data_IF_468396440966
#
_entry.id   IF_468396440966
#
_cell.length_a   1.000
_cell.length_b   1.000
_cell.length_c   1.000
_cell.angle_alpha   90.00
_cell.angle_beta   90.00
_cell.angle_gamma   90.00
#
_symmetry.space_group_name_H-M   'P 1'
#
loop_
_entity.id
_entity.type
_entity.pdbx_description
1 polymer ?
#
# COMPACT_ATOMS: atom_id res chain seq x y z
N UNK A 1 25.58 -30.22 48.61
CA UNK A 1 24.75 -29.94 49.89
C UNK A 1 23.17 -29.70 49.34
N UNK A 2 22.01 -30.58 49.43
CA UNK A 2 20.78 -29.31 49.70
C UNK A 2 20.69 -29.52 50.58
N UNK A 3 19.32 -28.84 51.62
CA UNK A 3 17.65 -29.26 51.27
C UNK A 3 16.78 -28.55 51.12
N UNK A 4 15.62 -28.65 51.21
CA UNK A 4 14.71 -29.41 50.69
C UNK A 4 13.17 -28.70 51.46
N UNK A 5 12.17 -29.39 51.00
CA UNK A 5 11.22 -28.77 51.53
C UNK A 5 9.70 -28.17 50.43
N UNK A 6 9.41 -28.75 49.52
CA UNK A 6 7.59 -29.72 49.57
C UNK A 6 7.05 -28.69 50.60
N UNK A 7 6.09 -28.21 49.81
CA UNK A 7 4.28 -29.05 50.55
C UNK A 7 2.96 -28.51 49.61
N UNK A 8 2.42 -29.69 49.02
CA UNK A 8 1.26 -29.65 48.79
C UNK A 8 -0.02 -29.79 49.87
N UNK A 9 -0.90 -29.00 49.79
CA UNK A 9 -1.88 -30.21 49.54
C UNK A 9 -3.58 -29.28 49.00
N UNK A 10 -3.87 -30.62 48.26
CA UNK A 10 -5.32 -31.51 48.83
C UNK A 10 -6.83 -30.71 48.19
N UNK A 11 -7.32 -31.56 47.26
CA UNK A 11 -8.63 -31.52 46.94
C UNK A 11 -9.92 -31.29 47.79
N UNK A 12 -10.72 -30.77 47.73
CA UNK A 12 -12.11 -30.82 47.82
C UNK A 12 -12.93 -30.80 47.13
N UNK A 13 -13.92 -31.75 46.91
CA UNK A 13 -14.94 -32.00 46.05
C UNK A 13 -15.78 -31.67 46.52
N UNK A 14 -17.37 -31.77 45.38
CA UNK A 14 -18.14 -31.23 45.73
C UNK A 14 -19.49 -31.44 46.67
N UNK A 15 -20.30 -30.72 47.15
CA UNK A 15 -21.29 -31.00 48.07
C UNK A 15 -22.92 -30.60 47.52
N UNK A 16 -23.45 -31.98 46.89
CA UNK A 16 -25.12 -32.13 47.06
C UNK A 16 -25.59 -31.64 48.47
N UNK A 17 -27.33 -30.81 47.46
CA UNK A 17 -27.73 -30.54 48.51
C UNK A 17 -29.36 -31.13 47.37
N UNK A 18 -30.03 -32.32 48.32
CA UNK A 18 -31.16 -32.76 47.58
C UNK A 18 -32.16 -32.07 48.83
N UNK A 19 -33.16 -31.86 48.32
CA UNK A 19 -34.75 -31.29 49.10
C UNK A 19 -36.02 -31.89 48.86
N UNK A 20 -36.71 -32.79 48.94
CA UNK A 20 -37.73 -33.03 48.69
C UNK A 20 -39.07 -32.40 49.96
N UNK A 21 -40.03 -32.39 49.22
CA UNK A 21 -41.34 -32.37 49.84
C UNK A 21 -42.34 -31.82 48.99
N UNK A 22 -42.96 -33.06 48.71
CA UNK A 22 -44.21 -33.51 49.02
C UNK A 22 -45.46 -33.14 48.75
N UNK A 23 -46.19 -34.05 48.39
CA UNK A 23 -47.73 -33.72 47.37
C UNK A 23 -49.04 -33.24 48.60
N UNK A 24 -50.03 -32.79 48.36
CA UNK A 24 -51.03 -32.45 48.49
C UNK A 24 -52.24 -32.99 47.51
N UNK A 25 -52.51 -33.63 47.88
CA UNK A 25 -54.49 -34.59 47.09
C UNK A 25 -54.88 -33.64 47.57
N UNK A 26 -56.17 -33.23 47.22
CA UNK A 26 -57.66 -33.06 47.25
C UNK A 26 -58.56 -33.63 46.54
N UNK A 27 -59.51 -34.15 46.69
CA UNK A 27 -60.36 -35.14 45.99
C UNK A 27 -61.89 -34.18 46.18
N UNK A 28 -62.44 -34.27 45.00
CA UNK A 28 -63.83 -34.69 44.39
C UNK A 28 -65.05 -33.93 45.27
N UNK A 29 -66.46 -33.73 44.63
CA UNK A 29 -66.87 -34.16 43.88
C UNK A 29 -68.16 -33.55 42.87
N UNK A 30 -68.28 -34.04 41.67
CA UNK A 30 -69.37 -34.37 41.04
C UNK A 30 -70.35 -33.77 40.83
N UNK A 31 -71.21 -33.81 39.68
CA UNK A 31 -72.21 -34.30 38.96
C UNK A 31 -72.68 -33.60 37.45
N UNK A 32 -73.09 -34.38 36.67
CA UNK A 32 -74.41 -34.18 36.05
C UNK A 32 -74.12 -34.24 34.28
N UNK A 33 -73.93 -35.35 33.70
CA UNK A 33 -74.44 -35.05 32.70
C UNK A 33 -74.80 -34.01 31.69
N UNK A 34 -74.63 -34.27 29.98
CA UNK A 34 -75.41 -34.34 28.94
C UNK A 34 -74.44 -34.64 27.89
N UNK A 35 -74.38 -35.59 26.87
CA UNK A 35 -73.67 -36.02 25.73
C UNK A 35 -74.59 -35.15 24.77
N UNK A 36 -73.23 -34.47 23.97
CA UNK A 36 -74.13 -33.99 22.54
C UNK A 36 -73.16 -34.52 21.86
N UNK A 37 -73.39 -35.57 20.45
CA UNK A 37 -72.90 -36.11 19.84
C UNK A 37 -72.41 -34.67 18.91
N UNK A 38 -71.05 -34.55 18.64
CA UNK A 38 -69.94 -33.67 18.01
C UNK A 38 -69.88 -34.55 17.08
N UNK A 39 -69.87 -34.22 15.67
CA UNK A 39 -69.99 -34.92 14.30
C UNK A 39 -68.14 -34.81 14.58
N UNK A 40 -67.69 -35.99 13.64
CA UNK A 40 -65.74 -36.10 13.72
C UNK A 40 -65.87 -34.68 12.21
N UNK A 41 -65.22 -33.08 12.43
CA UNK A 41 -64.24 -32.74 11.54
C UNK A 41 -63.76 -33.53 10.77
N UNK A 42 -63.46 -33.15 9.65
CA UNK A 42 -62.77 -34.23 8.37
C UNK A 42 -61.43 -33.00 8.81
N UNK A 43 -60.19 -33.90 9.23
CA UNK A 43 -59.12 -33.50 8.96
C UNK A 43 -58.73 -33.34 7.86
N UNK A 44 -58.37 -32.21 7.25
CA UNK A 44 -57.71 -31.60 6.19
C UNK A 44 -56.29 -32.47 6.16
N UNK A 45 -56.09 -33.75 5.86
CA UNK A 45 -54.66 -34.31 5.77
C UNK A 45 -53.82 -33.65 4.57
N UNK A 46 -52.85 -32.55 5.20
CA UNK A 46 -52.14 -31.76 4.15
C UNK A 46 -50.96 -32.78 3.97
N UNK A 47 -50.95 -32.75 2.37
CA UNK A 47 -50.24 -33.91 1.65
C UNK A 47 -48.45 -33.69 2.41
N UNK A 48 -48.24 -34.96 2.88
CA UNK A 48 -46.58 -34.77 3.17
C UNK A 48 -45.35 -34.49 2.10
N UNK A 49 -46.25 -34.86 0.79
CA UNK A 49 -45.64 -34.44 -0.42
C UNK A 49 -45.33 -32.52 -0.30
N UNK A 50 -45.99 -32.30 0.22
CA UNK A 50 -45.64 -30.63 0.08
C UNK A 50 -44.57 -30.34 1.00
N UNK A 51 -44.06 -30.40 2.34
CA UNK A 51 -43.08 -30.31 2.99
C UNK A 51 -41.91 -31.27 2.75
N UNK A 52 -41.69 -32.25 1.75
CA UNK A 52 -40.60 -32.68 1.42
C UNK A 52 -40.35 -31.66 -0.13
N UNK A 53 -40.99 -31.44 -0.97
CA UNK A 53 -41.05 -30.30 -1.79
C UNK A 53 -40.52 -29.29 -1.64
N UNK A 54 -40.97 -28.84 -0.26
CA UNK A 54 -40.27 -27.33 0.29
C UNK A 54 -38.85 -27.65 0.78
N UNK A 55 -38.22 -28.75 1.61
CA UNK A 55 -37.17 -29.01 2.21
C UNK A 55 -35.84 -29.23 1.14
N UNK A 56 -36.24 -30.05 -0.20
CA UNK A 56 -35.24 -30.46 -1.45
C UNK A 56 -35.36 -29.06 -2.19
N UNK A 57 -36.23 -28.25 -2.31
CA UNK A 57 -35.78 -26.86 -2.88
C UNK A 57 -34.86 -25.76 -1.81
N UNK A 58 -35.30 -25.30 -0.61
CA UNK A 58 -34.24 -24.81 0.38
C UNK A 58 -33.11 -25.75 0.57
N UNK A 59 -33.04 -26.99 0.54
CA UNK A 59 -31.62 -27.60 0.14
C UNK A 59 -30.90 -27.59 -1.19
N UNK A 60 -31.72 -27.15 -1.90
CA UNK A 60 -30.92 -27.09 -3.28
C UNK A 60 -30.63 -25.41 -3.15
N UNK A 61 -31.53 -24.27 -2.89
CA UNK A 61 -31.18 -23.17 -2.93
C UNK A 61 -29.80 -23.22 -1.83
N UNK A 62 -29.61 -23.26 -0.83
CA UNK A 62 -28.44 -23.58 0.27
C UNK A 62 -27.19 -24.50 -0.78
N UNK A 63 -27.25 -25.25 -1.52
CA UNK A 63 -26.48 -26.03 -2.40
C UNK A 63 -25.89 -24.70 -3.29
N UNK A 64 -26.57 -24.27 -4.09
CA UNK A 64 -26.48 -23.25 -5.13
C UNK A 64 -25.90 -21.89 -4.28
N UNK A 65 -26.25 -21.35 -3.63
CA UNK A 65 -25.27 -20.04 -2.70
C UNK A 65 -24.38 -20.89 -2.03
N UNK A 66 -24.06 -21.78 -1.70
CA UNK A 66 -22.36 -22.92 -1.23
C UNK A 66 -21.61 -23.04 -2.42
N UNK A 67 -22.32 -23.19 -3.18
CA UNK A 67 -21.46 -23.46 -4.94
C UNK A 67 -21.06 -22.11 -5.35
N UNK A 68 -21.68 -21.27 -5.74
CA UNK A 68 -21.27 -19.63 -5.74
C UNK A 68 -21.15 -19.20 -4.71
N UNK A 69 -20.81 -19.09 -3.50
CA UNK A 69 -19.42 -18.82 -2.77
C UNK A 69 -18.45 -19.47 -2.88
N UNK A 70 -18.53 -20.69 -2.91
CA UNK A 70 -17.14 -21.89 -2.81
C UNK A 70 -16.16 -21.60 -4.27
N UNK A 71 -16.84 -20.96 -5.44
CA UNK A 71 -16.75 -20.88 -6.57
C UNK A 71 -15.95 -18.92 -6.61
N UNK A 72 -16.79 -18.26 -5.87
CA UNK A 72 -15.83 -17.03 -5.90
C UNK A 72 -15.03 -17.36 -4.74
N UNK A 73 -15.08 -17.58 -3.64
CA UNK A 73 -14.08 -18.11 -2.64
C UNK A 73 -12.46 -18.57 -3.60
N UNK A 74 -12.92 -19.45 -4.39
CA UNK A 74 -11.96 -20.08 -4.64
C UNK A 74 -11.19 -18.88 -6.28
N UNK A 75 -11.95 -18.40 -6.72
CA UNK A 75 -11.84 -17.44 -7.41
C UNK A 75 -10.79 -16.68 -6.70
N UNK A 76 -11.19 -15.99 -6.12
CA UNK A 76 -10.57 -14.75 -5.04
C UNK A 76 -9.05 -15.34 -4.97
N UNK A 77 -8.94 -17.00 -3.93
CA UNK A 77 -7.60 -17.14 -3.58
C UNK A 77 -6.67 -17.21 -4.76
N UNK A 78 -7.53 -18.01 -6.06
CA UNK A 78 -6.50 -18.82 -7.20
C UNK A 78 -5.71 -17.16 -7.84
N UNK A 79 -6.75 -15.42 -7.46
CA UNK A 79 -6.13 -14.60 -7.81
C UNK A 79 -4.75 -14.22 -6.83
N UNK A 80 -5.40 -14.22 -5.78
CA UNK A 80 -4.10 -13.66 -4.32
C UNK A 80 -3.11 -14.53 -4.26
N UNK A 81 -2.86 -16.18 -4.43
CA UNK A 81 -2.13 -17.13 -5.00
C UNK A 81 -0.87 -16.87 -6.29
N UNK A 82 -1.30 -16.23 -6.99
CA UNK A 82 -0.56 -15.68 -8.38
C UNK A 82 0.18 -14.19 -8.49
N UNK A 83 0.05 -13.72 -7.49
CA UNK A 83 1.27 -12.67 -7.10
C UNK A 83 1.73 -13.08 -6.86
N UNK A 84 3.28 -12.54 -6.82
CA UNK A 84 4.66 -12.48 -6.38
C UNK A 84 4.66 -11.55 -4.90
N UNK A 85 4.99 -12.73 -4.02
CA UNK A 85 5.28 -11.95 -2.76
C UNK A 85 6.88 -12.15 -2.06
N UNK A 86 6.67 -11.33 -0.97
CA UNK A 86 8.44 -11.24 -0.50
C UNK A 86 8.19 -10.96 1.03
N UNK A 87 8.78 -11.67 1.39
CA UNK A 87 9.37 -11.76 3.19
C UNK A 87 9.68 -10.75 3.76
N UNK A 88 10.42 -9.80 2.98
CA UNK A 88 11.08 -9.00 3.77
C UNK A 88 10.91 -7.79 4.43
N UNK A 89 9.29 -7.95 5.12
CA UNK A 89 8.84 -7.63 6.71
C UNK A 89 9.26 -8.55 7.46
N UNK A 90 9.28 -9.38 7.36
CA UNK A 90 9.27 -10.49 8.39
C UNK A 90 9.57 -10.44 9.45
N UNK A 91 9.30 -10.60 10.82
CA UNK A 91 9.99 -9.86 11.91
C UNK A 91 10.11 -8.56 12.30
N UNK A 92 9.42 -7.63 11.16
CA UNK A 92 9.54 -6.19 11.41
C UNK A 92 8.53 -5.89 12.22
N UNK A 93 8.23 -4.83 13.19
CA UNK A 93 7.34 -4.16 13.99
C UNK A 93 6.35 -3.89 12.63
N UNK A 94 4.67 -3.92 13.64
CA UNK A 94 3.38 -3.39 12.88
C UNK A 94 2.81 -2.55 13.31
N UNK A 95 2.12 -1.59 12.78
CA UNK A 95 1.29 -0.41 13.07
C UNK A 95 -0.11 -1.41 14.24
N UNK A 96 -0.36 -0.55 15.40
CA UNK A 96 -1.21 -1.39 16.11
C UNK A 96 -3.08 -0.76 15.60
N UNK A 97 -3.33 -1.84 15.99
CA UNK A 97 -5.03 -1.74 15.14
C UNK A 97 -5.14 -1.48 14.03
N UNK A 98 -5.91 -1.47 13.07
CA UNK A 98 -6.51 -1.52 11.85
C UNK A 98 -6.09 -0.20 10.36
N UNK A 99 -5.42 0.61 11.37
CA UNK A 99 -5.02 1.80 10.24
C UNK A 99 -3.45 0.83 9.72
N UNK A 100 -3.33 1.16 8.58
CA UNK A 100 -2.28 0.41 7.65
C UNK A 100 -1.11 1.32 6.92
N UNK A 101 0.52 1.19 7.39
CA UNK A 101 1.05 2.16 6.77
C UNK A 101 1.86 1.01 5.33
N UNK A 102 1.46 1.87 4.17
CA UNK A 102 2.22 0.80 3.11
C UNK A 102 3.09 1.74 2.34
N UNK A 103 4.66 0.92 1.72
CA UNK A 103 5.15 1.55 1.35
C UNK A 103 5.12 0.96 -0.33
N UNK A 104 5.12 1.92 -1.04
CA UNK A 104 5.14 2.11 -2.31
C UNK A 104 6.44 2.05 -2.95
N UNK A 105 7.30 1.24 -3.86
CA UNK A 105 8.66 1.07 -4.41
C UNK A 105 8.49 1.12 -5.49
N UNK A 106 9.18 2.26 -6.30
CA UNK A 106 9.44 2.27 -8.33
C UNK A 106 11.15 1.48 -8.00
N UNK A 107 11.53 0.58 -8.63
CA UNK A 107 12.74 0.00 -8.83
C UNK A 107 12.88 0.33 -10.33
N UNK A 108 14.22 1.00 -10.40
CA UNK A 108 14.76 1.11 -12.00
C UNK A 108 15.79 0.24 -12.01
N UNK A 109 15.07 -0.81 -12.72
CA UNK A 109 15.57 -2.12 -13.18
C UNK A 109 15.25 -1.95 -14.48
N UNK A 110 16.46 -2.62 -15.47
CA UNK A 110 16.88 -2.84 -16.34
C UNK A 110 16.52 -4.60 -16.81
N UNK A 111 16.64 -5.55 -15.67
CA UNK A 111 16.50 -6.92 -15.62
C UNK A 111 15.24 -7.33 -15.14
N UNK A 112 14.69 -8.39 -15.56
CA UNK A 112 13.16 -8.86 -15.39
C UNK A 112 13.42 -9.60 -14.43
N UNK A 113 12.42 -10.30 -13.61
CA UNK A 113 12.42 -10.75 -12.11
C UNK A 113 13.25 -11.94 -12.02
N UNK A 114 14.22 -12.75 -12.94
CA UNK A 114 15.02 -13.75 -12.95
C UNK A 114 16.27 -12.74 -13.19
N UNK A 115 16.69 -12.39 -13.17
CA UNK A 115 17.82 -11.21 -13.40
C UNK A 115 18.34 -11.30 -14.54
N UNK A 116 17.72 -11.93 -15.66
CA UNK A 116 18.30 -11.62 -17.14
C UNK A 116 17.43 -9.72 -17.92
N UNK A 117 18.47 -10.07 -18.56
CA UNK A 117 18.52 -8.71 -19.45
C UNK A 117 17.16 -8.56 -19.94
N UNK A 118 16.46 -7.46 -20.52
CA UNK A 118 15.29 -6.69 -20.95
C UNK A 118 15.55 -6.50 -22.12
N UNK A 119 14.60 -7.72 -23.36
CA UNK A 119 14.99 -7.70 -24.40
C UNK A 119 15.04 -6.08 -25.18
N UNK A 120 16.01 -5.77 -26.19
CA UNK A 120 16.06 -4.80 -26.62
C UNK A 120 14.89 -3.57 -27.36
N UNK A 121 14.33 -4.25 -27.89
CA UNK A 121 12.91 -4.05 -27.78
C UNK A 121 11.86 -3.28 -27.15
N UNK A 122 11.77 -3.97 -25.51
CA UNK A 122 11.24 -2.87 -24.33
C UNK A 122 12.11 -2.73 -24.18
N UNK A 123 13.38 -2.45 -23.88
CA UNK A 123 15.09 -1.32 -23.72
C UNK A 123 14.26 -0.17 -24.30
N UNK A 124 13.78 -0.15 -25.42
CA UNK A 124 13.21 0.87 -26.66
C UNK A 124 12.04 1.41 -26.56
N UNK A 125 11.17 0.74 -25.85
CA UNK A 125 9.67 1.48 -25.73
C UNK A 125 9.69 2.04 -24.18
N UNK A 126 10.87 1.39 -23.16
CA UNK A 126 10.91 2.15 -21.91
C UNK A 126 11.80 3.48 -21.95
N UNK A 127 12.32 4.04 -23.43
CA UNK A 127 13.58 4.57 -23.10
C UNK A 127 14.29 4.44 -22.09
N UNK A 128 14.96 3.19 -22.09
CA UNK A 128 15.56 2.44 -21.08
C UNK A 128 17.43 2.99 -21.20
N UNK A 129 17.52 3.53 -22.49
CA UNK A 129 19.08 3.09 -23.12
C UNK A 129 19.35 1.52 -23.40
N UNK A 130 20.64 1.29 -23.49
CA UNK A 130 21.06 -0.10 -23.86
C UNK A 130 21.03 -1.23 -22.83
N UNK A 131 20.32 -0.98 -21.77
CA UNK A 131 20.56 -1.75 -20.80
C UNK A 131 21.26 -1.65 -19.77
N UNK A 132 22.43 -1.65 -19.92
CA UNK A 132 23.85 -1.37 -19.29
C UNK A 132 23.76 -0.15 -18.28
N UNK A 133 23.12 0.64 -18.27
CA UNK A 133 22.98 1.67 -17.64
C UNK A 133 21.61 1.14 -16.36
N UNK A 134 21.87 2.08 -15.26
CA UNK A 134 20.83 1.56 -14.10
C UNK A 134 21.37 0.98 -13.08
N UNK A 135 20.77 -0.22 -12.37
CA UNK A 135 20.95 -0.73 -11.10
C UNK A 135 19.83 -1.27 -10.67
N UNK A 136 19.53 -1.23 -9.21
CA UNK A 136 18.73 -1.67 -8.55
C UNK A 136 18.10 -0.56 -7.90
N UNK A 137 18.34 0.76 -8.28
CA UNK A 137 17.92 2.09 -7.65
C UNK A 137 16.46 2.34 -7.40
N UNK A 138 16.22 2.03 -5.94
CA UNK A 138 14.54 2.94 -5.55
C UNK A 138 14.54 4.24 -5.94
N UNK A 139 14.00 4.96 -7.36
CA UNK A 139 14.31 6.07 -7.94
C UNK A 139 12.46 6.71 -7.08
N UNK A 140 11.93 6.19 -6.62
CA UNK A 140 10.10 6.12 -6.37
C UNK A 140 10.14 5.90 -4.75
N UNK A 141 9.75 6.44 -3.71
CA UNK A 141 9.98 5.69 -2.51
C UNK A 141 8.49 6.48 -1.76
N UNK A 142 7.39 6.24 -1.63
CA UNK A 142 5.96 6.89 -1.27
C UNK A 142 5.22 5.80 0.00
N UNK A 143 5.49 6.40 0.94
CA UNK A 143 5.21 6.30 2.39
C UNK A 143 3.42 6.68 2.35
N UNK A 144 2.68 5.78 2.39
CA UNK A 144 1.08 5.80 2.67
C UNK A 144 0.37 5.23 3.90
N UNK A 145 -0.24 6.47 4.36
CA UNK A 145 -1.12 6.36 5.18
C UNK A 145 -2.67 5.72 5.15
N UNK A 146 -3.15 4.55 5.13
CA UNK A 146 -4.76 4.63 5.44
C UNK A 146 -4.85 4.65 6.74
N UNK A 147 -5.62 5.72 7.04
CA UNK A 147 -6.72 5.52 8.79
C UNK A 147 -7.48 4.46 9.22
N UNK A 148 -7.80 3.89 10.02
CA UNK A 148 -8.90 2.79 10.23
C UNK A 148 -9.81 3.31 9.67
N UNK A 149 -10.34 4.34 9.81
CA UNK A 149 -11.55 5.03 9.09
C UNK A 149 -11.60 4.43 7.30
N UNK A 150 -10.62 4.47 6.91
CA UNK A 150 -10.02 4.73 5.74
C UNK A 150 -10.25 6.75 4.60
N UNK A 151 -10.59 7.33 5.79
CA UNK A 151 -10.65 8.63 5.31
C UNK A 151 -9.38 9.71 5.58
N UNK A 152 -9.24 10.47 4.81
CA UNK A 152 -8.33 11.03 4.57
C UNK A 152 -6.63 10.92 4.73
N UNK A 153 -6.45 10.01 3.84
CA UNK A 153 -5.55 9.15 3.26
C UNK A 153 -4.33 10.52 3.28
N UNK A 154 -3.21 9.58 3.69
CA UNK A 154 -1.67 10.76 4.07
C UNK A 154 -0.50 10.01 3.17
N UNK A 155 -0.10 11.04 2.07
CA UNK A 155 1.03 10.04 1.57
C UNK A 155 2.05 10.69 1.37
N UNK A 156 3.39 10.29 1.97
CA UNK A 156 4.70 11.62 1.68
C UNK A 156 6.01 10.47 0.60
N UNK A 157 5.87 11.91 -0.22
CA UNK A 157 6.97 11.27 -1.47
C UNK A 157 8.20 11.32 -0.89
N UNK A 158 9.23 10.19 -0.43
CA UNK A 158 10.65 10.31 -0.09
C UNK A 158 11.76 10.98 -0.79
N UNK A 159 12.02 12.05 -1.22
CA UNK A 159 13.36 11.99 -1.99
C UNK A 159 14.89 11.33 -1.97
N UNK A 160 14.52 10.34 -3.59
CA UNK A 160 15.57 9.46 -3.35
C UNK A 160 16.93 9.86 -3.28
N UNK A 161 17.27 11.15 -3.50
CA UNK A 161 18.79 11.73 -3.38
C UNK A 161 19.05 11.90 -1.71
N UNK A 162 17.82 11.78 -0.97
CA UNK A 162 18.63 11.93 0.71
C UNK A 162 18.96 11.25 1.00
N UNK A 163 20.38 12.13 1.50
CA UNK A 163 21.28 11.35 2.05
C UNK A 163 21.37 10.99 3.88
N UNK A 164 21.30 9.37 3.64
CA UNK A 164 20.56 8.62 5.10
C UNK A 164 21.77 7.80 5.42
N UNK A 165 21.36 7.76 7.03
CA UNK A 165 22.02 6.05 7.44
C UNK A 165 21.32 5.29 7.22
N UNK A 166 22.71 4.19 6.67
CA UNK A 166 22.01 3.04 6.03
C UNK A 166 22.53 1.30 7.53
N UNK A 167 22.27 0.64 7.70
CA UNK A 167 22.52 -0.45 8.22
C UNK A 167 23.14 -1.74 7.71
N UNK A 168 23.74 -2.06 8.11
CA UNK A 168 24.13 -3.81 7.56
C UNK A 168 24.30 -3.62 5.92
N UNK A 169 24.91 -2.75 5.78
CA UNK A 169 25.75 -2.46 4.11
C UNK A 169 26.90 -2.68 4.73
N UNK A 170 28.07 -3.53 4.64
CA UNK A 170 29.05 -3.13 4.69
C UNK A 170 30.13 -2.18 3.93
N UNK A 171 30.78 -1.05 4.48
CA UNK A 171 31.47 -0.33 4.20
C UNK A 171 30.68 0.94 3.88
N UNK A 172 29.63 0.98 3.94
CA UNK A 172 28.68 2.60 4.53
C UNK A 172 27.98 2.44 5.64
N UNK A 173 27.85 3.75 6.09
CA UNK A 173 27.43 4.36 7.45
C UNK A 173 26.21 4.75 7.22
N UNK A 174 26.25 5.58 5.60
CA UNK A 174 25.21 6.47 5.15
C UNK A 174 25.68 6.16 3.45
N UNK A 175 24.25 6.71 2.66
CA UNK A 175 23.75 6.02 1.27
C UNK A 175 22.83 7.63 0.72
N UNK A 176 22.66 7.74 -0.61
CA UNK A 176 21.72 8.05 -0.48
C UNK A 176 20.04 6.63 -1.00
N UNK A 177 19.30 7.18 -0.20
CA UNK A 177 17.79 6.53 0.39
C UNK A 177 17.72 5.75 -0.66
N UNK A 178 17.77 5.94 -2.44
CA UNK A 178 17.75 4.93 -3.43
C UNK A 178 18.67 4.25 -3.42
N UNK A 179 19.32 3.68 -3.09
CA UNK A 179 21.14 3.05 -3.10
C UNK A 179 21.10 1.39 -2.31
N UNK A 180 19.97 2.24 -0.81
CA UNK A 180 20.32 0.84 -0.34
C UNK A 180 19.99 -0.18 -0.73
N UNK A 181 18.91 -0.20 -1.82
CA UNK A 181 18.23 -1.54 -1.84
C UNK A 181 18.96 -2.26 -2.96
N UNK A 182 20.16 -1.38 -3.56
CA UNK A 182 20.96 -1.48 -4.45
C UNK A 182 22.19 -2.44 -4.08
N UNK A 183 22.93 -1.64 -3.53
CA UNK A 183 23.82 -2.03 -2.25
C UNK A 183 23.91 -3.19 -1.71
N UNK A 184 22.64 -3.13 -0.63
CA UNK A 184 22.38 -4.54 0.37
C UNK A 184 22.36 -5.44 -0.70
N UNK A 185 21.47 -5.84 -2.10
CA UNK A 185 21.19 -6.45 -3.27
C UNK A 185 22.43 -6.96 -3.35
N UNK A 186 23.57 -6.21 -3.83
CA UNK A 186 24.78 -6.61 -4.58
C UNK A 186 25.47 -7.14 -3.52
N UNK A 187 25.63 -6.59 -2.41
CA UNK A 187 26.11 -7.29 -1.36
C UNK A 187 25.70 -9.09 -0.85
N UNK A 188 24.47 -9.26 -0.91
CA UNK A 188 24.17 -10.55 -0.14
C UNK A 188 23.79 -11.29 -1.59
N UNK A 189 23.98 -11.07 -3.36
CA UNK A 189 24.39 -11.96 -4.21
C UNK A 189 25.71 -12.21 -4.29
N UNK A 190 26.37 -11.41 -3.58
CA UNK A 190 27.86 -12.08 -3.52
C UNK A 190 28.52 -12.67 -2.66
N UNK A 191 27.79 -12.48 -0.99
CA UNK A 191 27.46 -13.79 -0.54
C UNK A 191 26.95 -15.25 -0.77
N UNK A 192 25.94 -15.20 -1.69
CA UNK A 192 25.52 -16.09 -2.36
C UNK A 192 26.26 -17.15 -2.99
N UNK A 193 26.72 -16.30 -3.85
CA UNK A 193 27.87 -16.66 -4.94
C UNK A 193 29.58 -17.24 -3.82
N UNK A 194 29.87 -17.03 -3.13
CA UNK A 194 31.10 -16.97 -2.10
C UNK A 194 30.44 -18.83 -1.08
N UNK A 195 29.25 -18.44 -1.22
CA UNK A 195 28.64 -19.60 -0.49
C UNK A 195 28.19 -21.01 -1.18
N UNK A 196 28.14 -20.97 -2.76
CA UNK A 196 29.00 -21.81 -3.88
C UNK A 196 26.94 -21.57 -4.25
N UNK A 197 26.12 -20.77 -4.26
CA UNK A 197 25.04 -20.90 -5.29
C UNK A 197 25.03 -20.06 -6.86
N UNK A 198 24.67 -20.77 -7.22
CA UNK A 198 25.11 -20.87 -8.66
C UNK A 198 23.82 -20.72 -9.91
N UNK A 199 22.41 -20.99 -9.29
CA UNK A 199 21.15 -20.61 -9.59
C UNK A 199 20.80 -19.52 -9.49
N UNK A 200 20.91 -18.73 -11.15
CA UNK A 200 20.72 -16.92 -11.25
C UNK A 200 19.28 -16.79 -10.51
N UNK A 201 18.33 -17.89 -11.06
CA UNK A 201 16.59 -17.20 -10.07
C UNK A 201 16.74 -17.44 -8.89
N UNK A 202 17.76 -17.90 -7.78
CA UNK A 202 17.97 -18.17 -6.48
C UNK A 202 18.56 -16.63 -6.00
N UNK A 203 20.23 -16.53 -7.00
CA UNK A 203 20.46 -15.03 -6.36
C UNK A 203 19.83 -14.31 -6.41
N UNK A 204 19.05 -14.03 -7.72
CA UNK A 204 18.22 -12.55 -7.87
C UNK A 204 17.41 -12.63 -6.64
N UNK A 205 16.45 -13.44 -6.51
CA UNK A 205 15.08 -13.31 -5.68
C UNK A 205 15.77 -13.25 -4.31
N UNK A 206 16.58 -13.99 -4.15
CA UNK A 206 17.43 -13.43 -2.50
C UNK A 206 17.91 -12.48 -2.38
N UNK A 207 18.75 -12.12 -2.72
CA UNK A 207 19.12 -10.66 -2.78
C UNK A 207 18.53 -9.73 -3.51
N UNK A 208 17.47 -9.71 -3.99
CA UNK A 208 16.33 -8.66 -4.14
C UNK A 208 15.48 -8.85 -2.70
N UNK A 209 15.66 -9.64 -2.06
CA UNK A 209 14.48 -9.84 -0.56
C UNK A 209 15.35 -9.20 0.24
N UNK A 210 16.67 -9.09 0.11
CA UNK A 210 17.68 -8.30 1.01
C UNK A 210 17.84 -6.81 0.88
N UNK A 211 17.63 -6.42 -0.27
CA UNK A 211 17.52 -5.17 -1.10
C UNK A 211 15.94 -4.15 -0.58
N UNK A 212 15.00 -5.33 -0.78
CA UNK A 212 13.60 -4.95 -0.03
C UNK A 212 13.91 -4.34 1.27
N UNK A 213 14.28 -5.43 2.08
CA UNK A 213 14.15 -5.17 3.27
C UNK A 213 15.09 -4.26 4.40
N UNK A 214 15.59 -3.78 3.40
CA UNK A 214 16.97 -3.09 3.71
C UNK A 214 16.43 -1.33 3.82
N UNK A 215 15.96 -1.37 2.84
CA UNK A 215 14.89 0.03 2.11
C UNK A 215 13.87 0.04 3.51
N UNK A 216 13.44 -0.40 3.19
CA UNK A 216 12.16 -0.98 4.13
C UNK A 216 12.74 -0.37 5.84
N UNK A 217 13.73 -1.32 6.15
CA UNK A 217 14.49 -0.86 7.54
C UNK A 217 14.95 0.53 7.21
N UNK A 218 15.74 1.28 6.05
CA UNK A 218 16.17 2.41 6.32
C UNK A 218 14.65 3.44 6.48
N UNK A 219 13.93 3.42 5.34
CA UNK A 219 12.44 4.23 4.95
C UNK A 219 11.96 4.29 7.25
N UNK A 220 11.93 3.04 7.72
CA UNK A 220 11.30 3.11 8.83
C UNK A 220 12.52 3.72 9.99
N UNK A 221 13.61 3.75 9.91
CA UNK A 221 14.45 4.64 10.13
C UNK A 221 14.75 6.03 10.46
N UNK A 222 14.22 6.45 8.72
CA UNK A 222 14.15 7.54 8.62
C UNK A 222 12.58 8.57 9.18
N UNK A 223 11.44 7.80 9.12
CA UNK A 223 9.91 8.10 9.75
C UNK A 223 9.71 7.72 10.97
N UNK A 224 10.79 6.84 11.60
CA UNK A 224 10.02 6.50 12.88
C UNK A 224 8.51 5.78 12.78
N UNK A 225 8.08 5.40 12.20
CA UNK A 225 6.69 4.31 11.71
C UNK A 225 6.99 3.17 11.34
N UNK A 226 5.87 2.22 11.65
CA UNK A 226 5.87 1.03 11.42
C UNK A 226 5.50 0.70 9.44
N UNK A 227 6.04 0.17 9.02
CA UNK A 227 5.64 -0.31 7.35
C UNK A 227 5.06 -1.78 7.68
N UNK A 228 3.20 -1.58 7.40
CA UNK A 228 2.81 -2.89 7.63
C UNK A 228 2.84 -3.37 5.94
N UNK A 229 2.27 -3.00 4.99
CA UNK A 229 2.67 -3.39 3.69
C UNK A 229 3.77 -2.64 2.80
N UNK A 230 4.18 -3.41 1.54
CA UNK A 230 4.91 -2.82 1.00
C UNK A 230 4.24 -3.57 -1.07
N UNK A 231 4.57 -2.48 -1.98
CA UNK A 231 4.45 -3.07 -3.21
C UNK A 231 5.77 -2.44 -3.85
N UNK A 232 5.87 -3.64 -4.50
CA UNK A 232 6.89 -2.49 -5.56
C UNK A 232 6.95 -3.22 -6.95
N UNK A 233 6.98 -2.15 -7.33
CA UNK A 233 6.71 -1.97 -9.33
C UNK A 233 8.23 -1.51 -10.29
N UNK A 234 8.84 -2.53 -11.18
CA UNK A 234 9.54 -2.16 -12.26
C UNK A 234 9.49 -1.47 -13.22
N UNK A 235 10.01 -0.79 -13.97
CA UNK A 235 9.70 -0.39 -15.11
C UNK A 235 8.98 -0.73 -16.10
N UNK A 236 8.83 -1.80 -16.59
CA UNK A 236 8.36 -3.29 -16.78
C UNK A 236 7.22 -3.04 -16.57
N UNK A 237 6.71 -3.13 -14.83
CA UNK A 237 5.79 -3.33 -14.54
C UNK A 237 4.68 -2.33 -14.55
N UNK A 238 5.54 -0.67 -14.44
CA UNK A 238 5.00 0.59 -14.57
C UNK A 238 3.95 1.04 -16.42
N UNK A 239 5.03 0.53 -16.67
CA UNK A 239 4.88 0.67 -18.65
C UNK A 239 3.74 -0.98 -18.99
N UNK A 240 3.33 -1.85 -18.95
CA UNK A 240 2.48 -2.87 -18.48
C UNK A 240 0.95 -2.33 -18.04
N UNK A 241 1.17 -2.06 -16.67
CA UNK A 241 0.04 -1.36 -15.81
C UNK A 241 -0.62 -0.36 -16.72
N UNK A 242 0.45 0.65 -16.99
CA UNK A 242 -0.14 1.89 -17.84
C UNK A 242 -0.98 1.45 -19.06
N UNK A 243 -0.23 0.18 -19.91
CA UNK A 243 -1.07 0.03 -21.15
C UNK A 243 -2.20 -0.81 -20.75
N UNK A 244 -2.29 -1.88 -19.23
CA UNK A 244 -3.62 -2.40 -19.15
C UNK A 244 -4.88 -1.52 -18.78
N UNK A 245 -4.16 -0.37 -18.08
CA UNK A 245 -5.50 0.62 -17.74
C UNK A 245 -6.05 1.04 -19.12
N UNK A 246 -5.28 1.61 -19.92
CA UNK A 246 -5.48 2.15 -21.63
C UNK A 246 -4.92 3.57 -21.55
N UNK A 247 -4.15 4.08 -20.60
CA UNK A 247 -3.55 5.59 -20.81
C UNK A 247 -4.05 5.73 -19.44
N UNK A 248 -3.28 7.08 -18.84
CA UNK A 248 -3.71 7.96 -17.59
C UNK A 248 -3.65 9.00 -18.32
N UNK A 249 -4.60 10.31 -17.75
CA UNK A 249 -5.28 11.51 -17.96
C UNK A 249 -4.08 12.36 -16.99
N UNK A 250 -3.20 13.21 -17.56
CA UNK A 250 -2.17 14.09 -16.89
C UNK A 250 -2.71 15.43 -17.01
N UNK A 251 -2.42 16.29 -16.26
CA UNK A 251 -2.68 17.98 -16.47
C UNK A 251 -0.88 18.58 -16.82
N UNK A 252 -0.53 18.87 -17.62
CA UNK A 252 0.85 20.15 -17.69
C UNK A 252 0.32 21.44 -17.75
N UNK A 253 1.07 22.39 -16.62
CA UNK A 253 0.86 23.70 -16.50
C UNK A 253 1.32 24.63 -17.68
N UNK A 254 2.89 24.21 -18.48
CA UNK A 254 3.50 24.42 -18.82
C UNK A 254 4.37 22.95 -20.03
N UNK A 255 4.18 23.52 -21.47
CA UNK A 255 5.03 22.34 -22.33
C UNK A 255 5.89 22.88 -21.97
N UNK A 256 6.67 20.79 -22.00
CA UNK A 256 7.98 19.94 -22.24
C UNK A 256 8.59 19.53 -22.84
N UNK A 257 9.83 19.55 -23.32
CA UNK A 257 10.75 18.71 -23.97
C UNK A 257 11.90 18.10 -23.46
N UNK A 258 11.37 17.17 -22.81
CA UNK A 258 13.41 16.36 -22.80
C UNK A 258 13.52 14.77 -23.23
N UNK A 259 14.58 15.36 -24.23
CA UNK A 259 15.34 13.98 -24.78
C UNK A 259 15.85 12.83 -23.83
N UNK A 260 16.18 13.22 -22.35
CA UNK A 260 16.80 11.87 -21.92
C UNK A 260 15.21 11.04 -21.18
N UNK A 261 14.10 11.88 -20.98
CA UNK A 261 13.33 10.64 -20.60
C UNK A 261 12.43 10.43 -21.89
N UNK A 262 12.36 11.27 -22.88
CA UNK A 262 11.40 11.20 -24.21
C UNK A 262 9.93 11.85 -23.95
N UNK A 263 10.39 13.05 -22.91
CA UNK A 263 8.83 13.86 -22.80
C UNK A 263 8.70 14.93 -23.36
N UNK A 264 7.89 15.26 -24.51
CA UNK A 264 7.66 15.81 -25.43
C UNK A 264 6.22 16.52 -25.25
N UNK A 265 5.61 16.96 -24.35
CA UNK A 265 4.22 17.46 -24.31
C UNK A 265 3.93 19.04 -24.18
N UNK A 266 2.78 19.42 -25.06
CA UNK A 266 1.97 20.59 -24.87
C UNK A 266 1.64 20.95 -23.05
N UNK A 267 1.29 22.27 -22.88
CA UNK A 267 0.79 22.15 -21.65
C UNK A 267 -0.85 22.02 -22.09
N UNK A 268 -1.31 21.57 -21.09
CA UNK A 268 -2.93 21.25 -20.84
C UNK A 268 -3.17 19.87 -20.73
N UNK A 269 -4.26 19.52 -20.62
CA UNK A 269 -4.68 17.89 -20.08
C UNK A 269 -4.25 16.87 -21.68
N UNK A 270 -3.21 15.90 -21.24
CA UNK A 270 -2.99 14.89 -22.09
C UNK A 270 -3.54 13.38 -21.17
N UNK A 271 -4.24 12.50 -22.59
CA UNK A 271 -3.69 10.99 -22.45
C UNK A 271 -3.19 10.57 -22.61
N UNK A 272 -2.04 10.26 -21.72
CA UNK A 272 -0.75 9.48 -21.68
C UNK A 272 -0.71 7.75 -22.15
N UNK A 273 -0.37 7.44 -23.10
CA UNK A 273 0.06 5.79 -23.24
C UNK A 273 1.40 5.62 -22.49
N UNK A 274 1.59 4.49 -22.55
CA UNK A 274 2.77 3.26 -21.11
C UNK A 274 3.59 4.18 -21.34
N UNK A 275 4.36 4.56 -22.66
CA UNK A 275 5.63 4.79 -22.84
C UNK A 275 5.58 6.78 -22.32
N UNK A 276 4.41 7.43 -22.96
CA UNK A 276 4.62 8.66 -22.56
C UNK A 276 4.21 8.79 -20.85
N UNK A 277 3.36 7.57 -20.86
CA UNK A 277 3.31 7.88 -18.71
C UNK A 277 4.57 8.07 -18.29
N UNK A 278 5.48 6.83 -18.74
CA UNK A 278 6.57 6.50 -18.41
C UNK A 278 7.96 7.59 -18.23
N UNK A 279 7.60 8.64 -19.75
CA UNK A 279 9.00 9.59 -19.93
C UNK A 279 7.83 10.39 -19.03
N UNK A 280 6.95 10.83 -18.50
CA UNK A 280 6.09 11.75 -18.01
C UNK A 280 7.07 11.95 -16.30
N UNK A 281 6.54 10.23 -15.69
CA UNK A 281 7.05 10.21 -14.25
C UNK A 281 8.77 9.95 -14.24
N UNK A 282 9.34 9.87 -15.21
CA UNK A 282 11.03 10.31 -15.65
C UNK A 282 11.34 11.33 -15.11
N UNK A 283 10.74 12.58 -16.01
CA UNK A 283 11.34 13.33 -16.74
C UNK A 283 11.98 14.10 -15.85
N UNK A 284 13.34 15.09 -15.27
CA UNK A 284 14.03 15.97 -14.59
C UNK A 284 14.50 16.98 -15.15
N UNK A 285 14.96 16.92 -16.11
CA UNK A 285 15.62 17.90 -17.23
C UNK A 285 14.66 18.82 -17.57
N UNK A 286 14.80 20.59 -17.70
CA UNK A 286 13.98 21.34 -17.94
C UNK A 286 12.99 21.64 -17.24
N UNK A 287 13.04 20.92 -16.00
CA UNK A 287 12.54 21.04 -14.48
C UNK A 287 12.92 22.38 -13.91
N UNK A 288 12.11 23.46 -13.36
CA UNK A 288 12.39 24.15 -12.42
C UNK A 288 13.15 23.71 -10.89
N UNK A 289 12.71 22.72 -10.54
CA UNK A 289 12.92 22.10 -9.53
C UNK A 289 13.84 20.50 -9.61
N UNK A 290 13.64 20.26 -10.54
CA UNK A 290 14.65 19.04 -11.08
C UNK A 290 13.62 17.88 -10.40
N UNK A 291 14.37 17.43 -9.18
CA UNK A 291 13.81 15.95 -9.30
C UNK A 291 12.58 16.36 -8.15
N UNK A 292 12.45 17.23 -7.49
CA UNK A 292 11.27 17.96 -7.14
C UNK A 292 10.36 17.62 -7.82
N UNK A 293 10.23 18.38 -8.75
CA UNK A 293 8.92 18.82 -9.88
C UNK A 293 9.08 16.83 -10.18
N UNK A 294 9.48 16.18 -10.24
CA UNK A 294 9.36 15.21 -11.11
C UNK A 294 8.69 14.00 -9.69
N UNK A 295 9.14 14.73 -8.81
CA UNK A 295 7.93 14.03 -7.56
C UNK A 295 6.95 13.95 -7.69
N UNK A 296 6.07 15.82 -7.93
CA UNK A 296 4.96 15.96 -8.25
C UNK A 296 4.75 15.04 -9.58
N UNK A 297 5.00 15.23 -10.60
CA UNK A 297 4.84 14.04 -11.35
C UNK A 297 4.24 12.85 -10.82
N UNK A 298 5.00 12.44 -10.14
CA UNK A 298 4.58 10.75 -9.76
C UNK A 298 3.53 10.80 -9.14
N UNK A 299 3.13 11.80 -7.85
CA UNK A 299 2.44 12.13 -7.15
C UNK A 299 0.64 12.56 -8.16
N UNK A 300 0.87 13.33 -9.08
CA UNK A 300 -0.33 13.55 -9.85
C UNK A 300 -0.80 12.72 -10.62
N UNK A 301 0.38 11.78 -11.18
CA UNK A 301 -0.12 10.52 -12.24
C UNK A 301 -0.86 9.28 -11.04
N UNK A 302 -0.21 9.29 -9.94
CA UNK A 302 -0.69 8.56 -8.96
C UNK A 302 -2.64 9.11 -8.19
N UNK A 303 -2.60 10.07 -8.34
CA UNK A 303 -4.34 11.12 -8.03
C UNK A 303 -4.67 10.57 -9.06
N UNK A 304 -4.32 10.72 -10.13
CA UNK A 304 -4.84 10.52 -11.93
C UNK A 304 -5.48 9.18 -11.56
N UNK A 305 -4.81 8.21 -12.08
CA UNK A 305 -4.77 7.07 -11.48
C UNK A 305 -5.98 6.22 -10.44
N UNK A 306 -6.31 6.75 -9.41
CA UNK A 306 -6.62 7.08 -8.55
C UNK A 306 -8.23 7.26 -8.75
N UNK A 307 -8.49 8.55 -9.53
CA UNK A 307 -9.59 9.29 -10.14
C UNK A 307 -10.00 8.47 -10.86
N UNK A 308 -9.17 7.98 -11.74
CA UNK A 308 -9.61 6.63 -13.23
C UNK A 308 -10.31 5.95 -12.76
N UNK A 309 -9.68 4.88 -11.70
CA UNK A 309 -10.10 3.95 -11.15
C UNK A 309 -11.54 3.89 -10.60
N UNK A 310 -11.84 5.14 -9.57
CA UNK A 310 -12.83 5.57 -8.88
C UNK A 310 -14.63 5.80 -10.48
N UNK A 311 -13.94 6.63 -11.08
CA UNK A 311 -14.65 7.05 -11.96
C UNK A 311 -15.15 6.24 -13.32
N UNK A 312 -14.42 5.15 -13.67
CA UNK A 312 -14.41 4.70 -15.04
C UNK A 312 -15.14 3.39 -14.87
N UNK A 313 -15.99 2.46 -13.56
CA UNK A 313 -16.47 1.71 -12.99
C UNK A 313 -15.33 0.42 -13.31
N UNK A 314 -14.29 0.68 -13.46
CA UNK A 314 -13.29 -0.44 -13.84
C UNK A 314 -13.66 -1.40 -12.53
N UNK A 315 -13.78 -1.43 -11.35
CA UNK A 315 -14.28 -2.10 -10.39
C UNK A 315 -15.25 -2.83 -10.58
N UNK A 316 -16.37 -2.69 -11.71
CA UNK A 316 -17.66 -3.28 -12.49
C UNK A 316 -17.58 -3.86 -13.71
N UNK A 317 -16.35 -3.61 -14.25
CA UNK A 317 -15.74 -4.41 -15.56
C UNK A 317 -15.09 -6.02 -15.63
N UNK A 318 -15.58 -6.85 -14.88
CA UNK A 318 -14.82 -7.87 -14.59
C UNK A 318 -13.60 -8.30 -15.74
N UNK A 319 -13.45 -7.71 -16.71
CA UNK A 319 -12.78 -8.03 -17.94
C UNK A 319 -11.65 -7.24 -17.38
N UNK A 320 -11.81 -6.02 -17.37
CA UNK A 320 -10.67 -5.10 -16.70
C UNK A 320 -10.12 -5.24 -15.94
N UNK A 321 -10.95 -5.16 -15.02
CA UNK A 321 -9.88 -5.65 -13.88
C UNK A 321 -8.90 -7.37 -13.42
N UNK A 322 -9.77 -8.00 -14.08
CA UNK A 322 -8.97 -9.26 -14.60
C UNK A 322 -7.60 -8.96 -15.73
N UNK A 323 -7.64 -8.03 -16.60
CA UNK A 323 -6.61 -7.52 -16.98
C UNK A 323 -5.73 -7.17 -16.67
N UNK A 324 -6.03 -5.94 -15.61
CA UNK A 324 -5.21 -5.50 -14.17
C UNK A 324 -4.82 -6.42 -13.34
N UNK A 325 -5.54 -7.20 -13.11
CA UNK A 325 -4.69 -7.95 -11.89
C UNK A 325 -3.66 -9.20 -12.87
N UNK A 326 -4.09 -9.73 -13.66
CA UNK A 326 -2.60 -10.54 -14.58
C UNK A 326 -1.78 -9.36 -14.95
N UNK A 327 -1.77 -8.67 -14.89
CA UNK A 327 -0.31 -8.13 -15.40
C UNK A 327 0.55 -7.45 -14.00
N UNK A 328 -0.83 -7.33 -12.92
CA UNK A 328 -0.01 -6.47 -11.82
C UNK A 328 0.70 -7.62 -11.12
N UNK A 329 0.00 -9.14 -11.00
CA UNK A 329 0.75 -10.32 -10.53
C UNK A 329 1.93 -10.88 -11.70
N UNK A 330 2.12 -10.08 -12.39
CA UNK A 330 3.64 -10.69 -13.42
C UNK A 330 4.47 -9.58 -13.09
N UNK A 331 4.47 -8.27 -12.40
CA UNK A 331 5.23 -6.96 -12.89
C UNK A 331 5.69 -6.53 -11.67
N UNK A 332 4.63 -7.00 -10.71
CA UNK A 332 4.59 -6.36 -8.92
C UNK A 332 4.82 -7.35 -7.82
N UNK A 333 5.85 -6.91 -7.00
CA UNK A 333 5.95 -7.90 -5.74
C UNK A 333 5.33 -7.18 -4.53
N UNK A 334 4.34 -8.02 -3.90
CA UNK A 334 3.76 -7.62 -2.97
C UNK A 334 4.45 -8.07 -1.66
N UNK A 335 4.06 -7.39 -0.50
CA UNK A 335 4.37 -8.13 1.07
C UNK A 335 3.45 -9.11 1.44
N UNK A 336 4.36 -10.34 1.81
CA UNK A 336 3.53 -11.60 1.92
C UNK A 336 2.46 -11.59 2.75
N UNK A 337 1.07 -12.08 2.72
CA UNK A 337 -0.09 -12.17 3.01
C UNK A 337 -0.78 -11.30 2.85
N UNK A 338 -0.39 -9.91 2.19
CA UNK A 338 -1.39 -9.11 1.62
C UNK A 338 -2.54 -9.51 0.97
N UNK A 339 -3.83 -9.57 0.97
CA UNK A 339 -4.71 -9.64 0.53
C UNK A 339 -5.10 -8.30 -0.61
N UNK A 340 -4.60 -7.87 -1.55
CA UNK A 340 -4.97 -7.15 -2.58
C UNK A 340 -6.23 -6.97 -2.72
N UNK A 341 -6.81 -8.19 -2.64
CA UNK A 341 -8.67 -8.16 -3.58
C UNK A 341 -8.92 -7.65 -2.35
N UNK A 342 -9.00 -7.92 -1.29
CA UNK A 342 -9.63 -7.55 0.07
C UNK A 342 -9.79 -5.91 0.44
N UNK A 343 -8.28 -5.56 -0.16
CA UNK A 343 -7.76 -3.87 0.12
C UNK A 343 -8.41 -3.54 -0.96
N UNK A 344 -8.78 -3.73 -1.88
CA UNK A 344 -8.79 -2.80 -2.91
C UNK A 344 -10.33 -2.80 -2.97
N UNK A 345 -11.14 -3.86 -2.47
CA UNK A 345 -12.62 -3.65 -2.06
C UNK A 345 -13.06 -3.14 -0.83
N UNK A 346 -12.01 -2.43 0.33
CA UNK A 346 -12.18 -1.88 1.33
C UNK A 346 -11.82 -0.17 0.38
N UNK A 347 -10.84 -0.34 0.50
CA UNK A 347 -10.77 1.25 -0.77
C UNK A 347 -11.83 1.35 -1.62
N UNK A 348 -12.17 0.39 -2.65
CA UNK A 348 -13.04 1.23 -3.50
C UNK A 348 -14.88 1.63 -3.03
N UNK A 349 -15.07 1.13 -1.63
CA UNK A 349 -15.75 1.39 -0.76
C UNK A 349 -15.75 2.75 -0.36
N UNK A 350 -15.03 3.45 -0.09
CA UNK A 350 -14.23 4.40 0.07
C UNK A 350 -14.26 5.93 -1.00
N UNK A 351 -15.78 6.35 -1.42
CA UNK A 351 -15.70 6.99 -2.66
C UNK A 351 -15.82 8.43 -2.00
N UNK A 352 -15.08 9.46 -2.11
CA UNK A 352 -14.98 10.76 -1.49
C UNK A 352 -13.38 10.83 -0.59
N UNK A 353 -12.53 10.03 -0.96
CA UNK A 353 -11.37 9.96 0.00
C UNK A 353 -10.57 11.47 -0.53
N UNK A 354 -10.30 12.13 0.30
CA UNK A 354 -9.58 12.85 0.46
C UNK A 354 -7.81 12.67 0.39
N UNK A 355 -7.19 12.59 -0.34
CA UNK A 355 -6.05 11.95 -0.67
C UNK A 355 -4.67 13.13 -0.83
N UNK A 356 -3.66 13.44 0.32
CA UNK A 356 -2.60 14.64 0.36
C UNK A 356 -1.57 13.65 0.03
N UNK A 357 -1.03 14.28 -0.49
CA UNK A 357 0.47 13.74 -1.07
C UNK A 357 1.51 15.10 -0.33
N UNK A 358 2.51 14.71 0.16
CA UNK A 358 3.39 15.68 0.40
C UNK A 358 5.34 15.33 0.27
N UNK A 359 6.01 16.01 -0.59
CA UNK A 359 7.24 15.96 -0.04
C UNK A 359 7.96 16.10 1.45
N UNK A 360 8.67 15.12 1.43
CA UNK A 360 9.10 15.03 2.99
C UNK A 360 10.56 16.38 2.64
N UNK A 361 10.58 16.98 3.76
CA UNK A 361 11.86 18.46 3.50
C UNK A 361 13.05 17.71 3.11
N UNK A 362 13.43 18.87 2.28
CA UNK A 362 15.08 19.27 1.80
C UNK A 362 15.75 20.20 2.23
N UNK A 363 16.96 20.18 3.52
CA UNK A 363 17.42 21.33 4.09
C UNK A 363 18.55 22.04 3.16
N UNK A 364 18.78 21.33 2.38
CA UNK A 364 20.01 21.88 1.28
C UNK A 364 20.45 20.78 0.28
N UNK A 365 20.98 21.19 -0.88
CA UNK A 365 22.15 20.50 -1.51
C UNK A 365 23.10 20.40 -0.98
N UNK A 366 23.97 19.38 -1.14
CA UNK A 366 25.63 18.90 -0.87
C UNK A 366 26.37 18.12 -2.33
N UNK A 367 27.65 18.03 -1.93
CA UNK A 367 28.63 17.12 -2.78
C UNK A 367 29.00 15.92 -1.83
N UNK A 368 28.53 14.78 -2.42
CA UNK A 368 29.38 14.11 -0.94
C UNK A 368 30.41 13.22 -1.65
N UNK A 369 31.34 12.61 -1.23
CA UNK A 369 32.06 11.38 -2.26
C UNK A 369 31.88 11.84 -4.18
N UNK A 370 32.27 12.87 -4.31
CA UNK A 370 31.53 13.39 -5.76
C UNK A 370 30.03 12.62 -6.43
N UNK A 371 29.32 12.87 -5.15
CA UNK A 371 27.83 12.46 -5.69
C UNK A 371 27.13 13.64 -5.28
N UNK A 372 26.00 14.48 -5.76
CA UNK A 372 24.99 15.04 -5.46
C UNK A 372 24.12 14.32 -4.27
N UNK A 373 23.65 15.23 -3.42
CA UNK A 373 22.67 14.85 -2.01
C UNK A 373 22.33 15.33 -1.40
N UNK A 374 20.74 14.58 -1.20
CA UNK A 374 20.03 15.65 -0.20
C UNK A 374 20.78 15.83 0.88
N UNK A 375 20.84 17.08 1.71
CA UNK A 375 21.14 16.98 3.42
C UNK A 375 19.60 17.11 4.05
N UNK A 376 19.07 16.53 4.64
CA UNK A 376 18.09 16.46 5.42
C UNK A 376 18.24 16.84 7.20
N UNK A 377 17.14 16.94 7.56
CA UNK A 377 16.86 16.89 9.38
C UNK A 377 16.21 15.10 9.92
N UNK A 378 16.56 14.44 9.68
CA UNK A 378 16.01 13.29 10.51
C UNK A 378 14.77 13.41 11.16
N UNK A 379 14.82 14.42 12.32
CA UNK A 379 14.35 14.42 13.29
C UNK A 379 13.12 15.55 13.01
N UNK A 380 13.34 16.20 12.41
CA UNK A 380 12.03 17.09 11.26
C UNK A 380 11.41 16.13 10.88
N UNK A 381 11.79 15.43 10.18
CA UNK A 381 11.21 14.05 8.98
C UNK A 381 10.00 13.34 10.16
N UNK A 382 11.11 12.53 11.04
CA UNK A 382 10.08 11.65 11.98
C UNK A 382 9.19 12.59 12.42
N UNK A 383 9.24 13.60 13.14
CA UNK A 383 7.84 14.19 13.54
C UNK A 383 6.76 14.44 12.65
N UNK A 384 7.25 15.18 11.70
CA UNK A 384 6.53 15.44 10.80
C UNK A 384 5.63 14.43 9.79
N UNK A 385 6.12 13.20 9.96
CA UNK A 385 5.58 12.27 9.62
C UNK A 385 4.70 11.31 10.86
N UNK A 386 5.38 11.79 11.70
CA UNK A 386 4.11 10.64 12.98
C UNK A 386 3.26 12.03 13.33
N UNK A 387 3.50 13.00 13.43
CA UNK A 387 2.50 14.02 13.23
C UNK A 387 1.19 13.95 12.52
N UNK A 388 1.53 14.31 11.33
CA UNK A 388 0.32 13.69 10.26
C UNK A 388 -0.44 12.24 10.36
N UNK A 389 0.65 11.32 10.72
CA UNK A 389 -0.13 9.78 11.14
C UNK A 389 -0.88 10.08 12.20
N UNK A 390 -0.93 10.92 13.11
CA UNK A 390 -1.58 11.08 14.32
C UNK A 390 -0.59 10.05 15.41
N UNK A 391 0.11 9.65 15.31
CA UNK A 391 1.22 8.98 16.21
C UNK A 391 1.27 9.81 17.51
N UNK A 392 1.57 11.43 17.08
CA UNK A 392 2.27 12.38 17.85
C UNK A 392 1.20 13.42 17.54
N UNK A 393 0.75 14.20 19.15
CA UNK A 393 -0.03 15.40 18.82
C UNK A 393 0.82 16.43 18.03
N UNK A 394 0.21 17.33 17.14
CA UNK A 394 0.43 18.91 16.29
C UNK A 394 1.36 19.10 17.74
N UNK A 395 2.18 19.88 17.39
CA UNK A 395 2.67 21.27 18.09
C UNK A 395 1.54 21.96 18.11
N UNK A 396 1.94 22.35 19.42
CA UNK A 396 0.86 23.82 19.68
C UNK A 396 1.25 25.02 18.77
N UNK A 397 0.17 25.71 17.77
CA UNK A 397 0.73 26.59 17.32
C UNK A 397 0.57 28.16 18.10
N UNK A 398 2.07 28.54 18.25
CA UNK A 398 2.09 29.70 18.66
C UNK A 398 1.24 30.91 18.57
N UNK A 399 0.39 31.32 19.02
CA UNK A 399 -0.46 32.20 18.43
C UNK A 399 0.76 33.45 18.04
N UNK A 400 0.14 33.39 17.26
CA UNK A 400 0.83 34.73 16.44
C UNK A 400 0.25 35.69 16.91
N UNK A 401 0.73 36.35 17.61
CA UNK A 401 0.66 37.67 18.19
C UNK A 401 0.94 38.79 16.77
N UNK A 402 -0.56 39.19 16.40
CA UNK A 402 -0.45 40.45 15.21
C UNK A 402 0.37 41.22 15.80
N UNK A 403 1.28 41.74 14.61
CA UNK A 403 2.38 42.63 14.66
C UNK A 403 1.52 43.85 14.75
N UNK A 404 1.56 44.73 15.78
CA UNK A 404 1.15 46.10 16.18
C UNK A 404 1.43 46.76 15.26
N UNK A 405 0.93 47.73 14.54
CA UNK A 405 1.27 48.28 12.86
C UNK A 405 1.45 49.67 13.91
N UNK A 406 2.83 49.85 13.85
CA UNK A 406 3.88 51.27 14.23
C UNK A 406 5.49 50.46 14.39
N UNK A 407 5.56 50.50 13.46
CA UNK A 407 7.47 50.14 13.18
C UNK A 407 7.76 50.29 11.67
N UNK A 408 9.03 51.68 11.60
CA UNK A 408 8.83 52.11 10.33
C UNK A 408 9.93 50.62 9.25
N UNK A 409 9.84 50.58 8.14
CA UNK A 409 10.64 49.17 7.11
C UNK A 409 12.10 50.02 7.20
N UNK A 410 12.89 48.76 7.63
CA UNK A 410 14.30 49.28 7.53
C UNK A 410 14.74 48.15 6.64
N UNK A 411 15.03 48.17 5.41
CA UNK A 411 15.57 47.52 4.78
C UNK A 411 16.74 47.08 4.32
N UNK A 412 17.12 46.39 4.80
CA UNK A 412 18.50 45.83 4.96
C UNK A 412 18.41 44.70 4.68
N UNK A 413 18.28 43.84 2.93
CA UNK A 413 18.38 42.27 3.17
C UNK A 413 19.65 41.99 2.69
N UNK A 414 20.10 41.47 4.19
CA UNK A 414 20.83 40.65 4.11
C UNK A 414 20.55 39.03 3.17
N UNK A 415 21.20 38.33 2.39
CA UNK A 415 21.03 37.06 1.81
C UNK A 415 20.69 36.10 2.69
N UNK A 416 18.79 35.83 1.87
CA UNK A 416 18.31 34.62 2.66
C UNK A 416 19.26 33.38 1.53
N UNK A 417 20.03 32.41 2.27
CA UNK A 417 20.25 31.50 1.08
C UNK A 417 18.49 30.66 1.12
N UNK A 418 18.25 30.05 0.15
CA UNK A 418 16.82 30.36 -0.72
C UNK A 418 16.61 28.93 0.06
N UNK A 419 15.46 29.18 0.99
CA UNK A 419 14.76 28.06 1.68
C UNK A 419 14.25 26.72 0.11
N UNK A 420 14.57 25.87 0.27
CA UNK A 420 14.15 24.76 -0.75
C UNK A 420 13.14 24.68 -0.96
N UNK A 421 12.33 25.10 -1.97
CA UNK A 421 10.93 25.14 -2.24
C UNK A 421 10.29 23.77 -2.41
N UNK A 422 9.42 24.04 -1.23
CA UNK A 422 9.03 21.93 -0.90
C UNK A 422 7.88 21.74 -2.56
N UNK A 423 7.83 22.51 -3.48
CA UNK A 423 7.48 22.36 -4.43
C UNK A 423 6.28 23.15 -4.59
N UNK A 424 5.75 23.21 -6.09
CA UNK A 424 4.38 23.99 -6.14
C UNK A 424 3.12 23.22 -5.84
N UNK A 425 2.32 23.60 -5.29
CA UNK A 425 1.45 22.25 -4.82
C UNK A 425 0.44 22.35 -5.87
N UNK A 426 0.30 21.23 -6.28
CA UNK A 426 -0.25 20.17 -7.22
C UNK A 426 -1.67 20.88 -7.39
N UNK A 427 -2.12 21.42 -8.27
CA UNK A 427 -3.23 22.01 -8.82
C UNK A 427 -4.31 20.86 -9.21
N UNK A 428 -5.82 21.28 -9.37
CA UNK A 428 -6.52 20.57 -10.09
C UNK A 428 -6.95 21.31 -11.40
N UNK A 429 -7.35 20.72 -12.56
CA UNK A 429 -7.94 20.97 -14.07
C UNK A 429 -9.37 21.09 -13.50
N UNK A 430 -10.19 22.16 -14.41
CA UNK A 430 -11.33 21.45 -14.52
C UNK A 430 -11.99 20.28 -14.68
N UNK A 431 -11.12 19.42 -15.21
CA UNK A 431 -11.50 17.94 -15.30
C UNK A 431 -11.33 17.51 -13.85
N UNK A 432 -10.65 17.80 -13.20
CA UNK A 432 -10.52 17.02 -11.77
C UNK A 432 -9.07 16.91 -11.59
N UNK A 433 -8.51 16.69 -12.89
CA UNK A 433 -6.87 16.36 -13.33
C UNK A 433 -6.25 17.19 -12.45
N UNK A 434 -5.31 16.05 -11.78
CA UNK A 434 -3.93 17.47 -11.27
C UNK A 434 -3.20 18.00 -11.94
N UNK A 435 -2.94 19.42 -12.39
CA UNK A 435 -1.78 19.84 -13.01
C UNK A 435 -0.28 20.45 -12.68
N UNK A 436 0.46 19.88 -12.86
CA UNK A 436 1.71 19.65 -12.86
C UNK A 436 2.94 20.63 -13.81
N UNK A 437 4.32 21.03 -13.11
CA UNK A 437 5.24 21.78 -14.00
C UNK A 437 6.12 20.20 -14.79
#
# INVERSE_FOLDING_TARGET
MPPDHARRPTRQGPRRFAGDLEATRIIAPGVGRHAKHARPDPQRRRPRRARALGRTAVALAACGVLTVTGLAWSGAQTVQNAFHTSDALAGAPRSTGTAENILLIGLDSRKDRNGNDLPPDVLTQLHAGDGQEGGYNTNTLILIHVPADGKNITAFSIPRDDYVPVVGIDGYDHAKIKEAYGLKKAQTEQHLIDAGVTDQATLESRSRDAGRAETLQTVRALTGVPIDRFAEVSLVGFYDITKALGGVQVCLNHPVSDNYSGAHFAAGVHTLDAAQALAFVRQRHGLDNGDLDRTHRQQAFLLSVTHMLSSSGVFGDLNKLDALVSVAQQDVTLSSGWNIVDYAHRIGDISGQHTRFTTLPVVRYDTIDGQDVNIIDPTAIETEVQTAFGLIPPAPVAATAHPSADQPADTTVTGTDPTPDQGAPVTTSASGVPCVN
#
